data_IF_273442765089
#
_entry.id   IF_273442765089
#
_cell.length_a   1.000
_cell.length_b   1.000
_cell.length_c   1.000
_cell.angle_alpha   90.00
_cell.angle_beta   90.00
_cell.angle_gamma   90.00
#
_symmetry.space_group_name_H-M   'P 1'
#
loop_
_entity.id
_entity.type
_entity.pdbx_description
1 polymer ?
#
# COMPACT_ATOMS: atom_id res chain seq x y z
N UNK A 1 -2.72 -2.62 -10.82
CA UNK A 1 -3.18 -1.48 -10.22
C UNK A 1 -2.67 -1.70 -8.80
N UNK A 2 -1.88 -1.38 -8.33
CA UNK A 2 -1.53 -1.22 -6.96
C UNK A 2 -1.77 -0.17 -6.23
N UNK A 3 -2.42 0.61 -6.75
CA UNK A 3 -2.76 1.85 -5.87
C UNK A 3 -4.19 2.77 -6.45
N UNK A 4 -5.24 3.23 -5.17
CA UNK A 4 -6.23 4.15 -5.70
C UNK A 4 -6.48 5.25 -4.80
N UNK A 5 -6.72 6.31 -4.84
CA UNK A 5 -7.70 7.25 -4.60
C UNK A 5 -8.70 8.38 -4.87
N UNK A 6 -9.82 9.07 -4.32
CA UNK A 6 -10.49 9.81 -4.90
C UNK A 6 -10.42 11.20 -4.37
N UNK A 7 -10.33 11.94 -5.84
CA UNK A 7 -10.41 13.62 -5.76
C UNK A 7 -12.10 13.68 -6.02
N UNK A 8 -12.33 14.06 -4.73
CA UNK A 8 -13.86 14.60 -4.27
C UNK A 8 -14.25 15.78 -4.97
N UNK A 9 -13.06 16.47 -5.02
CA UNK A 9 -13.24 18.34 -5.84
C UNK A 9 -14.02 17.75 -6.80
N UNK A 10 -12.82 17.13 -8.28
CA UNK A 10 -13.01 16.76 -9.29
C UNK A 10 -14.30 15.56 -9.42
N UNK A 11 -14.32 15.01 -8.63
CA UNK A 11 -15.58 13.69 -8.88
C UNK A 11 -14.79 12.55 -9.32
N UNK A 12 -13.26 11.89 -9.56
CA UNK A 12 -12.48 11.23 -10.02
C UNK A 12 -11.44 10.21 -9.34
N UNK A 13 -11.23 8.96 -9.78
CA UNK A 13 -10.95 8.36 -8.53
C UNK A 13 -9.44 8.18 -9.62
N UNK A 14 -8.40 8.12 -9.09
CA UNK A 14 -6.70 8.39 -9.26
C UNK A 14 -6.10 6.90 -8.80
N UNK A 15 -5.50 6.19 -10.24
CA UNK A 15 -5.39 4.83 -10.16
C UNK A 15 -3.68 4.86 -10.14
N UNK A 16 -2.71 4.31 -9.41
CA UNK A 16 -1.65 4.00 -9.90
C UNK A 16 -1.07 2.77 -10.37
N UNK A 17 -0.33 2.67 -10.85
CA UNK A 17 0.07 1.62 -11.82
C UNK A 17 1.50 0.84 -11.03
N UNK A 18 1.58 -0.63 -10.64
CA UNK A 18 3.21 -1.08 -9.94
C UNK A 18 3.67 -1.10 -10.97
N UNK A 19 3.68 -0.93 -12.51
CA UNK A 19 4.90 -1.14 -13.87
C UNK A 19 5.78 -0.54 -13.43
N UNK A 20 7.07 -0.90 -13.35
CA UNK A 20 8.16 -0.71 -12.80
C UNK A 20 9.32 -0.42 -14.33
N UNK A 21 7.97 0.83 -15.11
CA UNK A 21 8.57 1.01 -16.37
C UNK A 21 8.76 0.33 -17.29
N UNK A 22 8.31 -1.07 -17.14
CA UNK A 22 8.79 -2.17 -18.48
C UNK A 22 7.82 -1.87 -19.20
N UNK A 23 6.52 -1.78 -19.06
CA UNK A 23 5.61 -1.66 -20.41
C UNK A 23 5.21 0.22 -20.65
N UNK A 24 5.60 1.07 -19.78
CA UNK A 24 5.24 2.50 -19.86
C UNK A 24 5.69 2.94 -18.61
N UNK A 25 6.24 4.11 -18.76
CA UNK A 25 6.35 5.14 -17.63
C UNK A 25 5.71 5.12 -16.12
N UNK A 26 6.23 5.85 -15.12
CA UNK A 26 5.50 5.53 -14.18
C UNK A 26 4.72 5.78 -14.35
N UNK A 27 2.83 6.28 -13.80
CA UNK A 27 1.79 6.67 -14.24
C UNK A 27 0.71 6.19 -13.51
N UNK A 28 -0.21 7.66 -13.14
CA UNK A 28 -1.56 7.26 -13.23
C UNK A 28 -2.40 7.80 -13.69
N UNK A 29 -3.62 6.51 -13.62
CA UNK A 29 -5.05 7.07 -14.65
C UNK A 29 -5.71 7.55 -13.45
N UNK A 30 -6.32 8.45 -14.25
CA UNK A 30 -7.61 9.08 -14.06
C UNK A 30 -8.66 8.72 -14.57
N UNK A 31 -9.72 8.23 -14.12
CA UNK A 31 -11.01 7.69 -14.11
C UNK A 31 -12.71 8.18 -13.30
N UNK A 32 -13.46 7.99 -14.25
CA UNK A 32 -14.71 8.37 -13.84
C UNK A 32 -15.62 7.13 -13.75
N UNK A 33 -15.96 6.71 -12.45
CA UNK A 33 -16.69 5.54 -12.10
C UNK A 33 -17.67 5.88 -10.72
N UNK A 34 -19.21 5.62 -10.59
CA UNK A 34 -20.25 5.80 -10.73
C UNK A 34 -20.52 4.13 -9.59
N UNK A 35 -20.15 3.59 -8.59
CA UNK A 35 -20.34 2.52 -8.50
C UNK A 35 -21.74 1.75 -8.09
N UNK A 36 -22.59 2.69 -7.45
CA UNK A 36 -24.13 2.96 -7.40
C UNK A 36 -24.84 3.01 -8.64
N UNK A 37 -24.39 2.73 -10.20
CA UNK A 37 -25.13 2.95 -11.32
C UNK A 37 -24.59 2.48 -11.98
N UNK A 38 -24.82 0.81 -12.00
CA UNK A 38 -24.86 -0.64 -12.64
C UNK A 38 -24.33 -0.25 -14.33
N UNK A 39 -23.07 -0.27 -14.24
CA UNK A 39 -22.48 0.55 -15.63
C UNK A 39 -21.38 -0.33 -16.20
N UNK A 40 -20.72 -0.69 -17.41
CA UNK A 40 -19.55 -1.42 -18.00
C UNK A 40 -17.98 -0.84 -16.51
N UNK A 41 -17.15 -1.62 -16.85
CA UNK A 41 -15.87 -1.97 -16.29
C UNK A 41 -15.07 -0.18 -16.48
N UNK A 42 -14.72 0.38 -15.19
CA UNK A 42 -14.58 2.26 -15.58
C UNK A 42 -13.41 1.59 -16.55
N UNK A 43 -13.57 2.89 -17.35
CA UNK A 43 -12.52 3.34 -17.79
C UNK A 43 -11.46 4.40 -17.80
N UNK A 44 -10.32 4.19 -17.90
CA UNK A 44 -9.45 5.30 -18.07
C UNK A 44 -9.82 6.80 -18.78
N UNK A 45 -9.74 7.73 -18.18
CA UNK A 45 -10.37 8.92 -18.80
C UNK A 45 -9.10 9.70 -19.28
N UNK A 46 -8.37 9.31 -17.93
CA UNK A 46 -6.93 10.52 -18.46
C UNK A 46 -5.50 9.46 -18.25
N UNK A 47 -4.77 9.98 -18.50
CA UNK A 47 -2.71 9.01 -17.93
C UNK A 47 -2.13 10.33 -17.72
N UNK A 48 -1.59 10.13 -16.76
CA UNK A 48 -0.46 10.95 -15.98
C UNK A 48 0.60 10.35 -15.78
N UNK A 49 1.46 11.00 -16.62
CA UNK A 49 3.59 10.35 -16.26
C UNK A 49 3.93 11.03 -14.99
N UNK A 50 4.20 10.32 -14.17
CA UNK A 50 5.14 10.88 -12.86
C UNK A 50 6.50 10.82 -13.41
N UNK A 51 7.12 12.09 -12.73
CA UNK A 51 8.85 12.03 -13.79
C UNK A 51 9.89 12.26 -12.24
N UNK A 52 11.03 12.40 -12.69
CA UNK A 52 11.94 12.51 -11.61
C UNK A 52 12.10 14.48 -11.89
N UNK A 53 12.90 14.48 -10.72
CA UNK A 53 13.77 15.81 -10.50
C UNK A 53 13.91 16.61 -11.85
N UNK A 54 14.80 15.88 -12.92
CA UNK A 54 15.10 16.93 -13.77
C UNK A 54 14.20 16.21 -14.84
N UNK A 55 12.93 16.12 -15.05
CA UNK A 55 11.70 16.23 -15.91
C UNK A 55 12.09 15.02 -16.64
N UNK A 56 12.97 14.07 -16.88
CA UNK A 56 12.92 13.20 -17.34
C UNK A 56 11.78 11.84 -16.42
N UNK A 57 11.31 10.85 -17.23
CA UNK A 57 9.92 9.85 -16.83
C UNK A 57 11.07 8.69 -16.34
N UNK A 58 10.65 7.80 -15.39
CA UNK A 58 11.37 7.09 -14.67
C UNK A 58 12.14 5.93 -15.97
N UNK A 59 12.92 5.28 -15.74
CA UNK A 59 13.44 4.23 -16.52
C UNK A 59 13.29 3.24 -15.94
N UNK A 60 12.33 2.15 -17.48
CA UNK A 60 12.47 0.44 -16.68
C UNK A 60 13.86 -0.23 -15.94
N UNK A 61 13.82 -1.19 -15.38
CA UNK A 61 14.97 -1.79 -15.22
C UNK A 61 16.24 -1.77 -15.89
N UNK A 62 16.01 -2.10 -17.19
CA UNK A 62 17.04 -2.75 -18.32
C UNK A 62 17.15 -1.12 -18.85
N UNK A 63 16.72 -0.31 -18.43
CA UNK A 63 17.67 1.21 -19.21
C UNK A 63 18.41 1.83 -18.06
N UNK A 64 17.95 1.64 -16.71
CA UNK A 64 18.28 2.73 -15.55
C UNK A 64 19.99 3.12 -15.67
N UNK A 65 20.55 3.68 -15.80
CA UNK A 65 22.28 4.08 -15.26
C UNK A 65 21.70 3.82 -13.85
N UNK A 66 23.15 3.02 -13.45
CA UNK A 66 23.01 3.13 -11.71
C UNK A 66 22.96 4.01 -11.28
N UNK A 67 22.64 5.15 -10.42
CA UNK A 67 23.08 6.17 -9.64
C UNK A 67 21.33 6.41 -9.99
N UNK A 68 20.76 6.02 -11.03
CA UNK A 68 19.04 6.41 -11.27
C UNK A 68 18.04 5.21 -10.94
N UNK A 69 17.28 5.43 -9.69
CA UNK A 69 16.53 4.56 -9.29
C UNK A 69 15.29 4.47 -10.03
N UNK A 70 14.51 2.57 -10.01
CA UNK A 70 14.15 2.28 -10.54
C UNK A 70 12.38 2.13 -9.52
N UNK A 71 11.56 3.09 -9.66
CA UNK A 71 10.54 2.73 -9.03
C UNK A 71 9.41 1.43 -8.85
N UNK A 72 9.41 0.71 -8.25
CA UNK A 72 8.29 0.07 -8.20
C UNK A 72 6.84 0.83 -6.98
N UNK A 73 6.11 0.68 -7.57
CA UNK A 73 4.80 1.74 -7.35
C UNK A 73 3.53 1.12 -6.71
N UNK A 74 4.01 1.18 -5.08
CA UNK A 74 2.35 0.67 -4.47
C UNK A 74 1.46 1.46 -4.21
N UNK A 75 1.41 2.31 -3.36
CA UNK A 75 0.22 2.72 -3.08
C UNK A 75 0.20 4.54 -2.85
N UNK A 76 -1.13 5.16 -2.87
CA UNK A 76 -0.90 6.59 -3.92
C UNK A 76 -2.26 7.75 -2.77
N UNK A 77 -1.93 8.76 -2.41
CA UNK A 77 -2.75 9.38 -2.05
C UNK A 77 -2.71 10.82 -2.51
N UNK A 78 -4.11 11.11 -2.34
CA UNK A 78 -4.49 12.68 -3.15
C UNK A 78 -4.59 13.57 -2.08
N UNK A 79 -4.00 15.04 -2.52
CA UNK A 79 -3.62 16.27 -1.55
C UNK A 79 -4.21 17.48 -1.83
N UNK A 80 -5.70 17.70 -2.06
CA UNK A 80 -5.99 18.98 -2.58
C UNK A 80 -5.86 19.82 -1.90
N UNK A 81 -5.36 20.73 -0.77
CA UNK A 81 -4.57 21.31 -0.15
C UNK A 81 -3.41 22.30 -1.20
N UNK A 82 -2.93 20.73 -1.64
CA UNK A 82 -1.47 21.51 -2.18
C UNK A 82 -1.47 20.78 -4.01
N UNK A 83 -2.49 20.09 -4.29
CA UNK A 83 -2.55 20.25 -5.49
C UNK A 83 -1.19 18.89 -6.12
N UNK A 84 -1.29 17.71 -5.04
CA UNK A 84 -0.15 16.92 -4.80
C UNK A 84 -0.73 15.48 -4.99
N UNK A 85 -0.03 14.36 -5.30
CA UNK A 85 -0.25 13.29 -4.75
C UNK A 85 1.02 12.82 -4.10
N UNK A 86 1.33 12.17 -3.11
CA UNK A 86 1.90 11.32 -2.60
C UNK A 86 1.30 9.66 -3.10
N UNK A 87 2.75 9.29 -3.00
CA UNK A 87 2.97 8.16 -3.38
C UNK A 87 4.13 7.31 -3.19
N UNK A 88 4.37 5.72 -2.51
CA UNK A 88 5.52 4.93 -2.55
C UNK A 88 5.91 4.21 -3.32
N UNK A 89 6.96 3.87 -3.16
CA UNK A 89 7.71 2.95 -4.04
C UNK A 89 8.91 1.98 -3.26
N UNK A 90 8.52 0.54 -3.35
CA UNK A 90 9.53 -0.63 -2.78
C UNK A 90 10.92 -0.31 -3.30
N UNK A 91 11.05 -0.07 -4.41
CA UNK A 91 12.19 0.28 -5.40
C UNK A 91 12.76 -1.14 -6.07
N UNK A 92 14.20 -0.76 -6.30
CA UNK A 92 15.12 -2.28 -6.36
C UNK A 92 16.18 -2.17 -5.58
N UNK A 93 16.14 -3.07 -4.77
CA UNK A 93 16.99 -3.11 -3.58
C UNK A 93 17.91 -4.12 -3.98
N UNK A 94 18.49 -4.55 -5.24
CA UNK A 94 19.27 -5.19 -5.87
C UNK A 94 20.13 -3.97 -6.81
N UNK A 95 19.35 -2.99 -7.04
CA UNK A 95 20.43 -1.86 -7.65
C UNK A 95 20.76 -0.57 -6.53
N UNK A 96 20.27 -1.28 -5.47
CA UNK A 96 20.61 -0.42 -4.22
C UNK A 96 19.81 1.07 -4.02
N UNK A 97 18.78 0.73 -4.55
CA UNK A 97 17.54 1.92 -3.93
C UNK A 97 16.04 1.13 -2.90
N UNK A 98 16.17 1.46 -2.48
CA UNK A 98 15.46 0.84 -1.17
C UNK A 98 13.92 1.77 -1.26
N UNK A 99 13.19 1.84 -0.26
CA UNK A 99 11.46 2.22 -0.41
C UNK A 99 11.59 4.07 -0.27
N UNK A 100 10.79 4.10 -0.82
CA UNK A 100 10.41 5.96 -0.93
C UNK A 100 9.27 6.04 -1.09
N UNK A 101 9.06 7.38 -0.07
CA UNK A 101 7.32 8.15 -0.34
C UNK A 101 7.96 9.12 -1.20
N UNK A 102 7.19 9.63 -2.04
CA UNK A 102 7.24 11.06 -3.40
C UNK A 102 6.55 11.54 -2.79
N UNK A 103 6.38 12.62 -2.96
CA UNK A 103 5.44 13.76 -3.63
C UNK A 103 5.41 14.55 -4.95
N UNK A 104 4.13 13.96 -5.85
CA UNK A 104 4.60 14.67 -7.15
C UNK A 104 3.07 15.87 -7.13
N UNK A 105 3.24 16.79 -8.09
CA UNK A 105 2.28 17.28 -8.61
C UNK A 105 1.17 16.68 -9.52
N UNK A 106 0.15 17.10 -9.68
CA UNK A 106 -1.21 16.83 -10.85
C UNK A 106 -0.89 16.52 -12.10
N UNK A 107 0.20 17.22 -12.45
CA UNK A 107 0.74 17.11 -13.98
C UNK A 107 2.15 16.38 -14.09
N UNK A 108 2.43 15.60 -13.06
CA UNK A 108 3.33 14.20 -12.54
C UNK A 108 5.19 14.71 -12.64
N UNK A 109 4.73 16.41 -12.29
CA UNK A 109 6.37 16.89 -11.99
C UNK A 109 6.82 16.58 -10.94
N UNK A 110 7.97 15.81 -10.20
CA UNK A 110 8.47 15.62 -8.69
C UNK A 110 8.67 16.80 -8.10
N UNK A 111 7.79 16.53 -6.40
CA UNK A 111 8.03 18.32 -6.01
C UNK A 111 9.20 17.84 -4.75
N UNK A 112 9.33 16.58 -4.07
CA UNK A 112 9.93 15.79 -3.50
C UNK A 112 10.01 14.58 -3.28
N UNK A 113 11.06 13.91 -2.73
CA UNK A 113 11.51 12.53 -1.84
C UNK A 113 11.30 12.79 -0.89
N UNK A 114 10.41 12.15 0.12
CA UNK A 114 10.38 12.56 1.14
C UNK A 114 11.28 11.41 2.53
N UNK A 115 12.43 11.79 3.50
CA UNK A 115 13.27 11.12 3.89
C UNK A 115 12.30 10.10 4.93
N UNK A 116 12.53 8.71 5.00
CA UNK A 116 12.58 7.51 5.82
C UNK A 116 13.31 7.15 6.64
N UNK A 117 12.78 6.73 8.18
CA UNK A 117 13.81 6.30 9.07
C UNK A 117 15.19 5.39 8.35
N UNK A 118 15.63 5.72 8.80
CA UNK A 118 17.30 4.42 8.20
C UNK A 118 17.35 3.18 8.42
N UNK A 119 16.46 2.54 9.11
CA UNK A 119 16.32 1.06 9.77
C UNK A 119 15.35 0.59 8.49
N UNK A 120 14.68 1.29 7.77
CA UNK A 120 13.58 0.93 6.90
C UNK A 120 14.58 0.46 5.38
N UNK A 121 15.73 1.12 5.14
CA UNK A 121 16.85 0.82 4.08
C UNK A 121 17.10 -0.64 4.02
N UNK A 122 16.87 -1.26 3.68
CA UNK A 122 17.80 -2.97 3.11
C UNK A 122 19.28 -2.44 3.27
N UNK A 123 19.67 -3.08 3.85
CA UNK A 123 21.16 -3.37 4.20
C UNK A 123 21.91 -3.72 2.74
N UNK A 124 23.01 -3.81 2.68
CA UNK A 124 23.71 -4.51 1.11
C UNK A 124 24.12 -6.04 1.14
N UNK A 125 23.68 -6.40 2.72
CA UNK A 125 24.26 -7.53 3.44
C UNK A 125 23.43 -8.67 3.58
N UNK A 126 22.26 -8.04 3.02
CA UNK A 126 20.72 -8.54 3.01
C UNK A 126 20.33 -8.75 4.66
N UNK A 127 20.91 -8.62 5.78
CA UNK A 127 20.77 -8.96 6.85
C UNK A 127 20.27 -7.59 8.09
N UNK A 128 19.94 -6.69 7.26
CA UNK A 128 18.55 -6.00 8.20
C UNK A 128 17.81 -4.80 7.10
N UNK A 129 16.57 -4.52 7.68
CA UNK A 129 16.04 -3.46 6.84
C UNK A 129 15.04 -3.85 6.15
N UNK A 130 14.20 -3.55 4.95
CA UNK A 130 13.08 -4.17 4.25
C UNK A 130 13.74 -5.28 3.45
N UNK A 131 12.62 -6.31 3.67
CA UNK A 131 13.20 -7.12 2.67
C UNK A 131 12.49 -6.97 0.89
N UNK A 132 13.36 -7.56 0.17
CA UNK A 132 12.92 -7.40 -1.42
C UNK A 132 11.46 -8.07 -1.79
N UNK A 133 10.69 -6.97 -2.19
CA UNK A 133 9.07 -7.39 -2.85
C UNK A 133 8.22 -7.91 -1.40
N UNK A 134 8.39 -7.07 -0.61
CA UNK A 134 8.20 -6.86 1.03
C UNK A 134 8.22 -5.88 1.35
N UNK A 135 8.18 -4.56 0.93
CA UNK A 135 8.34 -3.34 0.98
C UNK A 135 7.72 -2.62 1.62
N UNK A 136 7.73 -1.15 1.09
CA UNK A 136 6.31 -0.11 1.69
C UNK A 136 5.26 -0.32 0.91
N UNK A 137 4.02 -1.18 0.91
CA UNK A 137 3.04 -1.40 0.17
C UNK A 137 1.68 -0.09 0.53
N UNK A 138 1.29 -0.35 2.07
CA UNK A 138 0.10 0.96 2.25
C UNK A 138 0.71 1.97 2.38
N UNK A 139 -0.30 2.93 2.15
CA UNK A 139 0.08 4.59 2.33
C UNK A 139 -1.20 5.14 3.14
N UNK A 140 -1.89 5.88 3.85
CA UNK A 140 -2.94 6.39 4.36
C UNK A 140 -2.19 7.79 4.57
N UNK A 141 -3.91 9.08 4.51
CA UNK A 141 -3.51 9.81 4.83
C UNK A 141 -4.27 10.33 6.10
N UNK A 142 -4.19 11.10 7.38
CA UNK A 142 -4.93 11.31 8.34
C UNK A 142 -6.36 12.71 7.54
N UNK A 143 -7.11 12.76 8.35
CA UNK A 143 -8.43 13.59 7.54
C UNK A 143 -8.22 14.63 7.95
N UNK A 144 -6.79 15.72 8.80
CA UNK A 144 -6.67 16.51 8.48
C UNK A 144 -5.75 16.65 7.50
N UNK A 145 -5.03 16.44 6.91
CA UNK A 145 -4.16 16.04 6.00
C UNK A 145 -2.45 16.45 6.34
N UNK A 146 -2.67 16.33 7.73
CA UNK A 146 -1.18 16.57 8.41
C UNK A 146 -0.19 15.54 8.17
N UNK A 147 -0.54 14.32 8.13
CA UNK A 147 0.42 13.40 7.97
C UNK A 147 -0.39 12.38 7.68
N UNK A 148 1.06 11.21 6.95
CA UNK A 148 0.81 10.33 5.82
C UNK A 148 1.01 8.91 7.37
N UNK A 149 0.87 8.04 7.19
CA UNK A 149 1.25 6.64 7.63
C UNK A 149 1.39 5.77 6.50
N UNK A 150 2.53 5.28 7.09
CA UNK A 150 3.44 4.34 5.75
C UNK A 150 3.15 2.78 6.56
N UNK A 151 2.98 1.69 5.35
CA UNK A 151 2.78 0.79 5.87
C UNK A 151 3.76 -0.31 5.45
N UNK A 152 4.52 -1.09 5.97
CA UNK A 152 5.61 -2.19 5.76
C UNK A 152 4.50 -3.38 5.17
N UNK A 153 4.66 -3.90 4.43
CA UNK A 153 4.57 -4.88 4.04
C UNK A 153 4.32 -6.43 5.35
N UNK A 154 5.53 -6.80 5.06
CA UNK A 154 6.78 -7.66 5.88
C UNK A 154 7.05 -6.91 7.59
N UNK A 155 7.35 -7.54 7.81
CA UNK A 155 8.75 -7.53 8.83
C UNK A 155 9.65 -7.10 8.28
N UNK A 156 10.73 -6.22 8.76
CA UNK A 156 12.32 -6.11 8.72
C UNK A 156 12.92 -7.60 9.08
N UNK A 157 13.87 -7.71 8.33
CA UNK A 157 14.94 -8.01 8.38
C UNK A 157 15.13 -8.94 9.83
N UNK A 158 15.85 -8.06 10.64
CA UNK A 158 15.82 -8.13 12.24
C UNK A 158 14.55 -8.25 12.99
N UNK A 159 13.64 -7.47 12.50
CA UNK A 159 12.31 -7.57 13.50
C UNK A 159 11.77 -8.88 13.59
N UNK A 160 11.75 -9.94 12.86
CA UNK A 160 11.42 -11.50 12.86
C UNK A 160 11.20 -11.69 11.23
N UNK A 161 10.73 -13.52 11.14
CA UNK A 161 10.29 -14.15 10.22
C UNK A 161 8.98 -13.44 9.25
N UNK A 162 8.83 -14.30 8.48
CA UNK A 162 7.61 -14.09 7.30
C UNK A 162 6.48 -15.05 8.42
N UNK A 163 5.38 -14.68 8.11
CA UNK A 163 4.16 -15.37 8.39
C UNK A 163 4.62 -16.90 8.00
N UNK A 164 3.44 -17.81 8.49
CA UNK A 164 3.85 -19.19 7.88
C UNK A 164 2.31 -19.93 8.63
N UNK A 165 1.78 -20.81 7.76
CA UNK A 165 0.72 -21.58 7.99
C UNK A 165 0.37 -21.99 9.63
N UNK A 166 1.36 -22.17 10.48
CA UNK A 166 1.25 -22.33 11.91
C UNK A 166 1.93 -20.95 13.04
N UNK A 167 2.14 -20.04 12.57
CA UNK A 167 2.51 -18.87 13.05
C UNK A 167 2.43 -17.71 12.57
N UNK A 168 2.06 -16.67 13.57
CA UNK A 168 2.64 -15.15 12.63
C UNK A 168 3.69 -15.02 12.34
N UNK A 169 4.03 -13.62 11.39
CA UNK A 169 5.27 -13.17 11.42
C UNK A 169 5.78 -12.34 12.39
N UNK A 170 7.27 -12.01 12.12
CA UNK A 170 7.69 -10.31 12.67
C UNK A 170 6.42 -9.40 12.72
N UNK A 171 6.69 -8.22 13.73
CA UNK A 171 6.08 -7.25 14.08
C UNK A 171 6.56 -6.46 12.25
N UNK A 172 5.42 -6.12 11.79
CA UNK A 172 5.38 -4.38 10.17
C UNK A 172 5.16 -3.44 10.99
N UNK A 173 6.18 -2.24 10.85
CA UNK A 173 6.38 -1.15 10.67
C UNK A 173 5.52 -0.35 10.42
N UNK A 174 4.50 0.24 11.13
CA UNK A 174 3.66 1.65 10.74
C UNK A 174 4.50 3.20 11.14
N UNK A 175 4.71 3.76 10.13
CA UNK A 175 5.65 4.70 10.47
C UNK A 175 4.88 6.15 10.16
N UNK A 176 4.16 7.07 10.83
CA UNK A 176 3.37 8.08 10.90
C UNK A 176 4.59 9.54 10.29
N UNK A 177 4.71 10.06 8.89
CA UNK A 177 5.23 11.66 8.26
C UNK A 177 4.43 12.46 8.64
N UNK A 178 4.97 13.57 9.54
CA UNK A 178 4.81 14.90 9.14
C UNK A 178 4.59 16.03 8.01
N UNK A 179 3.92 15.80 7.49
CA UNK A 179 4.03 16.25 5.95
C UNK A 179 4.28 17.71 5.97
N UNK A 180 4.52 18.76 6.49
CA UNK A 180 5.33 20.14 6.82
C UNK A 180 6.58 19.86 6.92
N UNK A 181 6.94 19.04 7.41
CA UNK A 181 8.43 18.87 7.91
C UNK A 181 9.04 17.59 7.12
N UNK A 182 8.06 16.59 6.76
CA UNK A 182 8.83 15.13 6.30
C UNK A 182 9.37 14.52 7.28
N UNK A 183 9.44 14.86 8.53
CA UNK A 183 9.59 14.14 9.24
C UNK A 183 9.18 13.03 10.13
N UNK A 184 9.47 11.67 9.76
CA UNK A 184 8.72 10.63 10.90
C UNK A 184 8.88 11.31 12.50
N UNK A 185 7.63 11.17 13.05
CA UNK A 185 7.35 11.27 14.04
C UNK A 185 6.51 10.40 15.14
N UNK A 186 6.27 9.15 14.77
CA UNK A 186 5.35 8.19 15.26
C UNK A 186 5.88 6.92 14.50
N UNK A 187 6.30 5.55 15.24
CA UNK A 187 6.13 4.03 14.39
C UNK A 187 5.28 3.22 15.16
N UNK A 188 4.40 2.36 14.88
CA UNK A 188 3.69 1.39 15.61
C UNK A 188 4.12 0.34 14.95
N UNK A 189 4.35 -0.78 15.77
CA UNK A 189 4.62 -2.78 15.71
C UNK A 189 2.97 -2.58 15.60
N UNK A 190 2.87 -4.21 14.03
CA UNK A 190 1.50 -4.50 13.40
C UNK A 190 1.99 -5.57 13.18
N UNK A 191 1.00 -6.82 13.77
CA UNK A 191 1.16 -8.31 13.89
C UNK A 191 0.49 -9.20 12.33
N UNK A 192 0.82 -9.18 11.15
CA UNK A 192 0.05 -9.47 10.11
C UNK A 192 -0.72 -10.89 10.56
N UNK A 193 -2.19 -11.61 10.51
CA UNK A 193 -1.98 -13.12 10.39
C UNK A 193 -1.04 -14.03 9.64
N UNK A 194 -1.29 -15.31 10.66
CA UNK A 194 -0.30 -16.43 10.06
C UNK A 194 -1.16 -16.85 8.62
N UNK A 195 -0.29 -17.57 7.59
CA UNK A 195 -1.10 -17.91 6.23
C UNK A 195 -2.20 -18.45 6.20
N UNK A 196 -3.34 -18.41 6.05
CA UNK A 196 -4.66 -18.45 6.02
C UNK A 196 -4.98 -19.65 5.59
N UNK A 197 -4.33 -20.16 3.85
CA UNK A 197 -4.41 -21.11 3.50
C UNK A 197 -3.51 -21.77 2.97
N UNK A 198 -3.35 -23.24 3.15
CA UNK A 198 -2.37 -23.99 2.79
C UNK A 198 -2.17 -23.88 0.99
N UNK A 199 -1.16 -23.57 0.22
CA UNK A 199 -1.37 -24.27 -1.12
C UNK A 199 -1.83 -25.56 -1.29
N UNK A 200 -2.45 -26.19 -2.51
CA UNK A 200 -2.59 -27.48 -2.30
C UNK A 200 -1.70 -28.44 -2.93
N UNK A 201 -0.39 -27.95 -3.36
CA UNK A 201 0.89 -28.86 -3.66
C UNK A 201 1.68 -28.41 -2.36
N UNK A 202 1.61 -29.33 -1.55
CA UNK A 202 2.55 -28.84 -0.14
C UNK A 202 4.53 -28.56 -0.87
N UNK A 203 4.69 -27.59 -0.40
CA UNK A 203 6.30 -27.16 -0.67
C UNK A 203 5.83 -26.00 -1.73
N UNK A 204 5.02 -25.52 -2.41
CA UNK A 204 4.24 -24.51 -2.92
C UNK A 204 4.08 -23.20 -2.19
N UNK A 205 4.51 -21.91 -2.72
CA UNK A 205 4.78 -20.71 -2.58
C UNK A 205 3.09 -20.44 -1.63
N UNK A 206 3.25 -19.50 -0.67
CA UNK A 206 2.63 -18.91 -0.07
C UNK A 206 3.08 -18.04 0.82
N UNK A 207 2.00 -16.82 0.92
CA UNK A 207 2.18 -15.48 1.75
C UNK A 207 0.92 -15.23 2.33
N UNK A 208 1.25 -14.70 3.41
CA UNK A 208 0.27 -13.36 3.63
C UNK A 208 1.02 -11.82 4.22
N UNK A 209 0.40 -10.55 4.25
CA UNK A 209 1.11 -9.22 3.98
C UNK A 209 0.05 -8.27 4.17
N UNK A 210 0.75 -7.35 4.86
CA UNK A 210 0.11 -6.03 4.95
C UNK A 210 -0.11 -4.99 3.04
N UNK A 211 -1.12 -5.42 2.27
CA UNK A 211 -1.09 -4.77 1.29
C UNK A 211 -1.53 -3.26 1.37
N UNK A 212 -2.59 -2.98 2.25
CA UNK A 212 -3.28 -1.39 2.08
C UNK A 212 -3.67 -1.33 3.41
N UNK A 213 -3.29 0.28 4.04
CA UNK A 213 -3.68 0.94 5.18
C UNK A 213 -4.97 2.15 4.83
N UNK A 214 -5.89 2.46 5.38
CA UNK A 214 -6.62 3.34 5.18
C UNK A 214 -7.32 3.99 6.34
N UNK A 215 -6.85 4.89 6.61
CA UNK A 215 -7.75 5.76 7.67
C UNK A 215 -8.98 6.18 7.77
N UNK A 216 -9.86 5.74 9.14
CA UNK A 216 -11.20 5.65 9.37
C UNK A 216 -11.55 7.08 9.45
N UNK A 217 -10.44 7.41 10.64
CA UNK A 217 -10.42 8.84 11.42
C UNK A 217 -9.17 9.37 11.95
N UNK A 218 -9.68 10.23 12.53
CA UNK A 218 -7.30 10.82 13.28
C UNK A 218 -7.11 9.53 13.82
N UNK A 219 -7.74 8.30 14.47
CA UNK A 219 -6.93 7.43 15.04
C UNK A 219 -7.12 5.68 14.96
N UNK A 220 -8.43 5.49 14.66
CA UNK A 220 -8.44 4.88 13.55
C UNK A 220 -7.83 4.44 12.06
N UNK A 221 -7.32 2.66 12.14
CA UNK A 221 -6.91 2.45 10.60
C UNK A 221 -7.57 1.72 9.98
N UNK A 222 -8.29 1.20 9.16
CA UNK A 222 -7.90 -0.44 8.47
C UNK A 222 -6.84 -0.62 7.96
N UNK A 223 -6.99 -1.87 8.12
CA UNK A 223 -5.25 -2.32 6.90
C UNK A 223 -6.30 -3.49 6.70
N UNK A 224 -5.69 -3.67 5.40
CA UNK A 224 -6.26 -5.34 4.32
C UNK A 224 -4.78 -5.97 4.54
N UNK A 225 -5.01 -7.13 4.86
CA UNK A 225 -4.17 -8.33 5.24
C UNK A 225 -4.01 -9.31 3.83
N UNK A 226 -3.67 -9.34 2.89
CA UNK A 226 -3.47 -10.26 1.60
C UNK A 226 -2.47 -10.95 1.05
N UNK A 227 -2.97 -12.54 1.17
CA UNK A 227 -2.54 -13.90 1.36
C UNK A 227 -2.62 -14.26 -0.21
N UNK A 228 -1.81 -14.96 -0.92
CA UNK A 228 -1.79 -15.74 -1.87
C UNK A 228 -1.17 -17.19 -1.52
N UNK A 229 -1.74 -18.09 -2.26
CA UNK A 229 -1.42 -19.65 -1.97
C UNK A 229 -1.46 -20.15 -3.90
N UNK A 230 -0.52 -20.85 -3.89
CA UNK A 230 -0.94 -21.82 -5.37
C UNK A 230 -1.65 -23.05 -5.22
N UNK A 231 -2.36 -22.85 -6.20
CA UNK A 231 -3.61 -23.35 -6.29
C UNK A 231 -5.01 -22.89 -5.54
N UNK A 232 -4.95 -22.50 -3.99
CA UNK A 232 -6.00 -22.35 -3.45
C UNK A 232 -6.33 -20.89 -3.43
N UNK A 233 -5.57 -19.92 -4.03
CA UNK A 233 -5.74 -18.61 -4.71
C UNK A 233 -5.87 -17.74 -3.20
N UNK A 234 -6.16 -16.24 -3.79
CA UNK A 234 -6.14 -15.08 -2.86
C UNK A 234 -6.86 -15.62 -1.17
N UNK A 235 -6.06 -14.39 -0.16
CA UNK A 235 -7.59 -14.65 0.94
C UNK A 235 -7.68 -13.25 1.44
N UNK A 236 -8.51 -12.39 1.20
CA UNK A 236 -8.45 -10.92 1.76
C UNK A 236 -9.18 -10.61 3.11
N UNK A 237 -8.49 -10.04 3.88
CA UNK A 237 -8.99 -9.78 5.21
C UNK A 237 -8.55 -8.40 5.81
N UNK A 238 -10.06 -7.53 6.04
CA UNK A 238 -9.81 -5.86 6.48
C UNK A 238 -9.84 -5.97 7.89
N UNK A 239 -8.85 -5.41 8.85
CA UNK A 239 -9.16 -4.89 9.87
C UNK A 239 -8.79 -3.79 10.27
N UNK A 240 -9.42 -4.18 11.89
CA UNK A 240 -9.22 -2.33 11.90
C UNK A 240 -7.96 -2.13 13.41
N UNK A 241 -7.53 -1.17 13.48
CA UNK A 241 -6.67 -1.23 14.70
C UNK A 241 -6.94 0.53 15.23
N UNK A 242 -6.74 0.73 16.48
CA UNK A 242 -6.21 2.17 16.87
C UNK A 242 -4.57 2.82 16.98
N UNK A 243 -4.61 3.49 16.35
CA UNK A 243 -2.97 3.25 16.13
C UNK A 243 -2.47 3.96 17.55
N UNK A 244 -2.95 4.51 18.62
CA UNK A 244 -2.35 5.14 20.16
C UNK A 244 -2.18 3.95 20.86
N UNK A 245 -2.64 2.80 20.36
CA UNK A 245 -2.56 1.49 21.13
C UNK A 245 -1.26 0.96 21.03
N UNK A 246 -0.76 0.67 19.97
CA UNK A 246 0.67 0.16 19.99
C UNK A 246 1.75 1.70 20.28
N UNK A 247 2.61 1.08 21.22
CA UNK A 247 4.04 1.63 21.76
C UNK A 247 4.49 2.38 20.35
N UNK A 248 5.24 3.38 21.20
CA UNK A 248 5.82 3.99 19.45
C UNK A 248 7.35 3.38 19.64
N UNK A 249 7.47 2.77 18.29
CA UNK A 249 8.89 2.52 18.04
C UNK A 249 10.01 2.51 17.36
N UNK A 250 9.81 4.22 17.13
CA UNK A 250 10.38 4.80 16.27
C UNK A 250 11.55 4.77 16.58
N UNK A 251 12.28 4.78 17.92
CA UNK A 251 13.56 4.74 18.29
C UNK A 251 13.99 3.73 18.16
N UNK A 252 13.35 2.03 17.88
CA UNK A 252 13.83 0.82 18.43
C UNK A 252 14.45 0.60 17.14
N UNK A 253 15.84 0.03 16.93
CA UNK A 253 16.37 -0.80 15.88
C UNK A 253 16.10 -1.83 15.28
N UNK A 254 15.33 -2.93 16.46
CA UNK A 254 15.08 -4.44 16.28
C UNK A 254 14.24 -4.62 17.27
N UNK A 255 12.89 -4.63 16.77
CA UNK A 255 11.61 -5.57 17.54
C UNK A 255 12.06 -6.75 18.12
N UNK A 256 11.36 -6.78 19.50
CA UNK A 256 11.42 -8.35 19.84
C UNK A 256 10.50 -8.71 21.07
N UNK A 257 9.73 -9.10 21.22
CA UNK A 257 8.41 -9.49 21.80
C UNK A 257 8.11 -9.13 23.05
N UNK A 258 9.70 -8.42 23.97
CA UNK A 258 9.76 -7.88 24.99
C UNK A 258 9.58 -6.56 25.19
N UNK A 259 9.85 -5.86 23.92
CA UNK A 259 10.01 -4.63 23.64
C UNK A 259 9.37 -3.23 23.41
N UNK A 260 8.50 -4.02 22.80
CA UNK A 260 6.85 -3.48 22.39
C UNK A 260 5.87 -3.56 22.41
N UNK A 261 4.54 -3.12 22.13
CA UNK A 261 3.22 -3.81 22.29
C UNK A 261 2.55 -3.14 21.36
N UNK A 262 2.41 -4.39 19.94
CA UNK A 262 1.98 -4.11 18.56
C UNK A 262 0.41 -3.72 18.70
N UNK A 263 -0.24 -2.72 18.11
CA UNK A 263 -1.52 -2.00 17.54
C UNK A 263 -2.18 -3.34 17.63
N UNK A 264 -3.49 -3.47 18.38
CA UNK A 264 -4.68 -5.00 18.69
C UNK A 264 -4.93 -4.58 17.31
N UNK A 265 -5.53 -5.46 16.95
CA UNK A 265 -6.34 -5.56 15.83
C UNK A 265 -7.68 -6.61 15.68
N UNK A 266 -8.57 -5.77 15.51
CA UNK A 266 -10.29 -6.24 15.34
C UNK A 266 -10.44 -6.48 13.67
N UNK A 267 -11.07 -8.13 13.14
CA UNK A 267 -11.32 -8.36 11.91
C UNK A 267 -12.67 -7.70 11.89
N UNK A 268 -12.96 -6.68 10.75
CA UNK A 268 -14.33 -6.02 10.09
C UNK A 268 -14.83 -6.68 8.95
N UNK A 269 -13.83 -7.65 8.09
CA UNK A 269 -14.46 -8.08 6.73
C UNK A 269 -13.54 -9.10 6.83
N UNK A 270 -14.23 -10.40 6.07
CA UNK A 270 -13.35 -11.50 5.22
C UNK A 270 -14.37 -11.24 3.87
N UNK A 271 -13.23 -10.78 2.98
CA UNK A 271 -14.44 -10.50 1.21
C UNK A 271 -14.45 -11.91 0.58
N UNK A 272 -13.78 -12.74 1.28
CA UNK A 272 -14.88 -14.37 0.64
C UNK A 272 -16.37 -14.10 1.21
N UNK A 273 -17.02 -12.99 2.22
CA UNK A 273 -18.58 -13.68 2.14
C UNK A 273 -19.10 -12.40 1.97
N UNK A 274 -18.38 -11.82 1.46
CA UNK A 274 -19.14 -10.14 0.53
C UNK A 274 -19.52 -10.07 -0.82
N UNK A 275 -19.55 -11.66 -1.65
CA UNK A 275 -20.67 -11.98 -2.41
C UNK A 275 -19.51 -11.55 -3.55
N UNK A 276 -18.39 -11.19 -3.56
CA UNK A 276 -17.58 -11.22 -4.87
C UNK A 276 -17.44 -12.49 -5.35
N UNK A 277 -17.32 -12.22 -7.11
CA UNK A 277 -17.03 -13.21 -8.13
C UNK A 277 -15.84 -14.07 -7.83
N UNK A 278 -15.15 -13.20 -7.21
CA UNK A 278 -13.90 -14.34 -7.22
C UNK A 278 -12.87 -13.30 -6.51
N UNK A 279 -11.79 -13.35 -5.39
CA UNK A 279 -10.64 -12.80 -4.71
C UNK A 279 -9.66 -12.50 -5.67
N UNK A 280 -8.89 -11.68 -6.06
CA UNK A 280 -7.54 -11.53 -6.64
C UNK A 280 -6.57 -10.57 -5.68
N UNK A 281 -5.27 -9.64 -6.62
CA UNK A 281 -4.45 -9.33 -5.53
C UNK A 281 -4.82 -7.93 -5.14
N UNK A 282 -5.73 -7.69 -4.50
CA UNK A 282 -6.51 -6.87 -3.45
C UNK A 282 -5.09 -5.87 -3.21
N UNK A 283 -4.98 -4.88 -3.55
CA UNK A 283 -3.75 -4.13 -2.91
C UNK A 283 -4.03 -2.39 -2.94
N UNK A 284 -5.36 -1.72 -3.86
CA UNK A 284 -5.88 -0.30 -3.40
C UNK A 284 -7.24 -0.60 -2.87
N UNK A 285 -7.23 0.34 -1.30
CA UNK A 285 -8.29 0.79 -0.78
C UNK A 285 -8.80 2.48 -0.98
N UNK A 286 -9.81 3.18 -1.28
CA UNK A 286 -10.38 4.50 -0.61
C UNK A 286 -11.49 4.43 -0.76
N UNK A 287 -11.48 5.89 0.14
CA UNK A 287 -12.94 6.33 0.50
C UNK A 287 -13.34 6.71 -0.68
N UNK A 288 -14.68 6.27 -1.47
CA UNK A 288 -15.44 7.06 -2.39
C UNK A 288 -16.15 8.41 -2.31
N UNK A 289 -17.08 8.72 -2.95
CA UNK A 289 -18.48 9.43 -2.54
C UNK A 289 -19.13 9.04 -1.37
N UNK A 290 -19.46 10.18 -0.52
CA UNK A 290 -20.27 9.70 0.11
C UNK A 290 -21.61 9.55 0.12
N UNK A 291 -22.31 8.29 0.27
CA UNK A 291 -23.45 7.90 0.12
C UNK A 291 -25.00 8.35 0.28
N UNK A 292 -25.64 8.35 -0.33
CA UNK A 292 -27.43 9.37 -0.15
C UNK A 292 -27.67 9.11 1.47
N UNK A 293 -26.88 7.55 1.99
CA UNK A 293 -27.86 7.20 3.25
C UNK A 293 -26.79 8.04 4.67
N UNK A 294 -25.68 8.61 4.26
CA UNK A 294 -24.83 9.45 4.86
C UNK A 294 -23.61 8.38 5.28
N UNK A 295 -23.51 7.58 4.94
CA UNK A 295 -22.38 6.05 4.88
C UNK A 295 -21.47 6.34 4.09
N UNK A 296 -20.02 6.06 4.50
CA UNK A 296 -18.97 5.85 3.41
C UNK A 296 -19.37 5.04 2.44
N UNK A 297 -18.28 5.06 1.46
CA UNK A 297 -18.22 4.08 0.33
C UNK A 297 -16.21 3.81 0.56
N UNK A 298 -16.51 2.05 0.73
CA UNK A 298 -15.36 1.74 0.73
C UNK A 298 -15.00 1.38 -0.70
N UNK A 299 -14.15 1.91 -1.62
CA UNK A 299 -13.74 1.03 -2.55
C UNK A 299 -12.07 0.42 -2.62
N UNK A 300 -12.45 -0.55 -2.96
CA UNK A 300 -11.20 -1.72 -3.33
C UNK A 300 -10.60 -1.91 -4.76
N UNK A 301 -9.26 -2.23 -5.01
CA UNK A 301 -9.17 -1.95 -6.42
C UNK A 301 -7.94 -3.72 -6.48
N UNK A 302 -7.89 -4.69 -7.57
CA UNK A 302 -6.95 -5.43 -7.31
C UNK A 302 -5.79 -5.53 -8.71
N UNK A 303 -4.89 -5.52 -8.47
CA UNK A 303 -4.15 -5.80 -9.36
C UNK A 303 -3.81 -6.56 -9.96
N UNK A 304 -3.90 -6.70 -11.56
CA UNK A 304 -3.60 -7.84 -12.28
C UNK A 304 -1.96 -8.78 -12.34
N UNK A 305 -1.20 -7.83 -12.08
CA UNK A 305 0.31 -8.00 -12.15
C UNK A 305 0.49 -7.96 -13.35
N UNK A 306 -0.10 -7.57 -14.21
CA UNK A 306 0.24 -7.86 -15.79
C UNK A 306 -0.07 -9.38 -16.12
N UNK A 307 -0.42 -10.05 -16.02
CA UNK A 307 -0.79 -11.76 -16.05
C UNK A 307 -2.04 -11.82 -16.56
N UNK A 308 -2.32 -12.82 -17.37
CA UNK A 308 -3.80 -12.81 -17.91
C UNK A 308 -4.32 -13.57 -17.35
N UNK A 309 -4.04 -14.01 -16.26
CA UNK A 309 -5.06 -15.13 -15.53
C UNK A 309 -5.19 -14.54 -14.13
N UNK A 310 -5.21 -12.47 -13.90
CA UNK A 310 -5.68 -12.24 -12.99
C UNK A 310 -6.27 -11.15 -13.85
N UNK A 311 -7.41 -10.23 -12.63
CA UNK A 311 -7.93 -9.28 -13.64
C UNK A 311 -7.67 -7.88 -12.63
N UNK A 312 -8.21 -7.09 -13.38
CA UNK A 312 -8.04 -5.85 -12.38
C UNK A 312 -9.84 -5.49 -12.05
N UNK A 313 -10.10 -5.75 -10.76
CA UNK A 313 -11.48 -6.01 -10.09
C UNK A 313 -11.59 -4.53 -9.64
N UNK A 314 -12.59 -4.28 -9.57
CA UNK A 314 -13.20 -2.54 -8.75
C UNK A 314 -14.73 -3.59 -8.64
N UNK A 315 -14.45 -3.21 -6.53
CA UNK A 315 -15.64 -3.66 -5.71
C UNK A 315 -15.63 -2.54 -4.71
N UNK A 316 -16.97 -2.00 -4.38
CA UNK A 316 -17.49 -1.30 -3.51
C UNK A 316 -18.51 -1.68 -2.83
N UNK A 317 -18.29 -1.01 -1.26
CA UNK A 317 -18.78 -1.32 -0.53
C UNK A 317 -19.34 -0.83 0.40
N UNK A 318 -20.81 -0.48 1.02
CA UNK A 318 -21.04 0.71 2.21
C UNK A 318 -20.27 0.15 3.23
N UNK A 319 -19.52 1.68 4.37
CA UNK A 319 -18.90 1.01 5.67
C UNK A 319 -19.70 1.88 6.45
N UNK A 320 -20.27 0.91 6.92
CA UNK A 320 -21.44 1.22 8.54
C UNK A 320 -20.62 1.23 9.77
N UNK A 321 -18.84 1.28 10.09
CA UNK A 321 -17.97 2.02 10.75
C UNK A 321 -17.21 3.25 11.68
#
# INVERSE_FOLDING_TARGET
MSGIDYDRQRGEYLLLSDDRSDFAPVRVYQMQWSPTARQDPPLPTGVTYLRQANGEPWPPRRKAAPEVAVPDPEAIRWRPDTDTLLWTSEGDVQRGFGQALYESRRDGSLVRQIPLPAMLDAASDGHRGARDNLGLEGLALTPDGRHAWLAMEAALVQDGPLPSFTAAGGPCRFTQIELSTGKAIRQIAYVPDPIPRRPLLPGTYADNGVSEVLMINANRMLVLERSYAVGAGNSLRLYEIDTREGSDVLAVDALAPDNHKAAPKTLVADFATLGLSQLDNTEGLCWGPDLPNGNRLLVAVSDDNFNPLQITQFAAFEFTG
#
